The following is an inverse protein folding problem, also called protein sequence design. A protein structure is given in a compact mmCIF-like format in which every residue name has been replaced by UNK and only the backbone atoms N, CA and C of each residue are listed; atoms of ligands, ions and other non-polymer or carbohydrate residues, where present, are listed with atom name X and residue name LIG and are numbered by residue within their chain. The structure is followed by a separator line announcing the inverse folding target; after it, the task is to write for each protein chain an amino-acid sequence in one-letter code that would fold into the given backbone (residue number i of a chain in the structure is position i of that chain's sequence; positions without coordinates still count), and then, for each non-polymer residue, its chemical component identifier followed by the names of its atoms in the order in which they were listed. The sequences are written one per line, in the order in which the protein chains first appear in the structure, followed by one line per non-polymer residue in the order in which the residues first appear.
data_IF_007870700334
#
_entry.id   IF_007870700334
#
_cell.length_a   1.000
_cell.length_b   1.000
_cell.length_c   1.000
_cell.angle_alpha   90.00
_cell.angle_beta   90.00
_cell.angle_gamma   90.00
#
_symmetry.space_group_name_H-M   'P 1'
#
loop_
_entity.id
_entity.type
_entity.pdbx_description
1 polymer ?
#
# COMPACT_ATOMS: atom_id res chain seq x y z
N UNK A 1 -30.13 8.96 -25.56
CA UNK A 1 -29.18 9.86 -25.23
C UNK A 1 -28.18 8.88 -24.85
N UNK A 2 -27.64 7.28 -25.23
CA UNK A 2 -26.44 6.77 -25.41
C UNK A 2 -26.13 6.43 -26.81
N UNK A 3 -26.33 7.45 -27.80
CA UNK A 3 -26.17 7.08 -28.96
C UNK A 3 -24.83 7.53 -29.53
N UNK A 4 -23.08 7.06 -29.31
CA UNK A 4 -22.40 7.75 -29.52
C UNK A 4 -21.13 6.60 -29.25
N UNK A 5 -21.48 5.39 -29.65
CA UNK A 5 -20.97 4.41 -30.49
C UNK A 5 -20.13 4.47 -31.64
N UNK A 6 -19.96 5.68 -32.44
CA UNK A 6 -19.64 5.60 -34.07
C UNK A 6 -18.56 6.59 -34.09
N UNK A 7 -17.63 7.02 -33.55
CA UNK A 7 -16.17 8.35 -33.21
C UNK A 7 -15.14 7.82 -33.35
N UNK A 8 -14.26 8.16 -33.74
CA UNK A 8 -12.32 7.98 -33.36
C UNK A 8 -12.72 8.31 -31.70
N UNK A 9 -12.98 9.07 -31.01
CA UNK A 9 -13.17 8.88 -29.72
C UNK A 9 -12.79 8.05 -28.72
N UNK A 10 -13.68 6.52 -29.27
CA UNK A 10 -14.34 5.50 -28.52
C UNK A 10 -12.38 5.30 -27.88
N UNK A 11 -11.72 4.80 -28.71
CA UNK A 11 -10.17 4.40 -28.29
C UNK A 11 -9.13 5.46 -27.43
N UNK A 12 -9.60 6.93 -27.39
CA UNK A 12 -9.02 7.58 -26.61
C UNK A 12 -9.84 7.82 -25.34
N UNK A 13 -11.34 7.67 -25.16
CA UNK A 13 -11.83 7.65 -23.81
C UNK A 13 -11.28 6.23 -22.79
N UNK A 14 -11.11 5.00 -24.07
CA UNK A 14 -10.61 3.98 -23.91
C UNK A 14 -9.11 3.79 -22.94
N UNK A 15 -8.20 4.76 -23.89
CA UNK A 15 -6.72 4.34 -23.23
C UNK A 15 -6.74 5.60 -22.11
N UNK A 16 -7.41 7.09 -21.75
CA UNK A 16 -7.51 7.91 -20.98
C UNK A 16 -8.27 6.89 -19.27
N UNK A 17 -9.81 6.71 -19.64
CA UNK A 17 -9.99 5.79 -18.39
C UNK A 17 -8.71 4.57 -18.24
N UNK A 18 -8.58 3.61 -18.39
CA UNK A 18 -7.63 2.56 -18.59
C UNK A 18 -6.41 3.28 -17.84
N UNK A 19 -5.91 4.04 -18.71
CA UNK A 19 -4.45 4.88 -17.79
C UNK A 19 -4.70 5.29 -16.11
N UNK A 20 -5.80 6.26 -16.47
CA UNK A 20 -6.19 7.03 -15.13
C UNK A 20 -6.78 5.43 -13.67
N UNK A 21 -7.29 4.14 -14.34
CA UNK A 21 -7.56 3.25 -13.32
C UNK A 21 -6.51 2.46 -13.45
N UNK A 22 -5.87 2.77 -14.30
CA UNK A 22 -3.80 1.86 -13.86
C UNK A 22 -3.04 2.72 -12.96
N UNK A 23 -2.90 4.15 -13.19
CA UNK A 23 -2.79 4.82 -11.97
C UNK A 23 -3.34 4.61 -10.82
N UNK A 24 -4.81 4.82 -10.93
CA UNK A 24 -5.52 4.82 -9.48
C UNK A 24 -4.91 3.21 -8.47
N UNK A 25 -4.81 2.30 -9.33
CA UNK A 25 -4.48 0.89 -8.99
C UNK A 25 -3.13 0.49 -8.46
N UNK A 26 -2.17 1.51 -9.77
CA UNK A 26 -0.81 1.36 -9.61
C UNK A 26 -0.09 1.88 -8.28
N UNK A 27 -0.84 3.14 -7.39
CA UNK A 27 -0.55 3.93 -6.14
C UNK A 27 -0.03 2.53 -5.22
N UNK A 28 -1.04 1.68 -4.79
CA UNK A 28 -0.48 0.73 -4.25
C UNK A 28 0.85 -0.10 -4.61
N UNK A 29 0.84 -0.38 -5.93
CA UNK A 29 1.96 -1.17 -6.21
C UNK A 29 3.15 -0.57 -6.00
N UNK A 30 3.56 0.82 -6.00
CA UNK A 30 4.17 1.50 -6.06
C UNK A 30 5.04 2.05 -4.98
N UNK A 31 3.62 2.24 -3.54
CA UNK A 31 4.23 2.56 -2.35
C UNK A 31 4.42 0.82 -1.67
N UNK A 32 4.18 0.00 -2.53
CA UNK A 32 4.97 -1.62 -2.07
C UNK A 32 6.31 -1.65 -2.19
N UNK A 33 6.38 -1.65 -3.66
CA UNK A 33 8.17 -1.40 -4.30
C UNK A 33 8.64 -0.47 -3.43
N UNK A 34 8.19 0.60 -2.99
CA UNK A 34 9.37 1.50 -2.18
C UNK A 34 9.08 0.52 -1.21
N UNK A 35 8.08 0.48 -0.16
CA UNK A 35 8.40 -0.45 1.09
C UNK A 35 9.54 -1.46 1.41
N UNK A 36 8.91 -2.57 0.28
CA UNK A 36 10.24 -3.39 -0.14
C UNK A 36 11.81 -3.30 -0.54
N UNK A 37 11.80 -2.13 -1.07
CA UNK A 37 13.06 -1.32 -1.56
C UNK A 37 13.87 -0.74 -0.12
N UNK A 38 13.09 0.11 0.57
CA UNK A 38 13.14 0.20 1.50
C UNK A 38 14.34 -0.88 2.54
N UNK A 39 14.18 -2.02 2.41
CA UNK A 39 14.83 -3.18 3.26
C UNK A 39 16.31 -3.17 2.66
N UNK A 40 16.36 -2.79 1.22
CA UNK A 40 17.81 -2.78 0.61
C UNK A 40 19.05 -1.81 1.26
N UNK A 41 19.80 -1.82 1.04
CA UNK A 41 21.24 -0.57 1.22
C UNK A 41 20.55 0.15 0.63
N UNK A 42 20.70 1.40 0.93
CA UNK A 42 20.35 2.78 0.34
C UNK A 42 20.48 3.03 -1.02
N UNK A 43 21.75 2.85 -1.16
CA UNK A 43 22.54 2.46 -2.33
C UNK A 43 21.87 2.37 -3.34
N UNK A 44 20.73 0.90 -3.15
CA UNK A 44 20.58 -0.35 -4.27
C UNK A 44 18.97 0.22 -4.06
N UNK A 45 18.47 0.85 -3.29
CA UNK A 45 16.95 1.32 -3.37
C UNK A 45 16.11 2.04 -4.47
N UNK A 46 16.99 2.76 -4.79
CA UNK A 46 16.97 3.76 -5.95
C UNK A 46 16.61 2.89 -7.58
N UNK A 47 17.60 1.59 -7.54
CA UNK A 47 18.20 0.69 -8.28
C UNK A 47 16.71 0.04 -8.75
N UNK A 48 16.03 -0.95 -6.81
CA UNK A 48 15.59 -1.98 -6.85
C UNK A 48 13.92 -1.14 -7.56
N UNK A 49 13.80 0.17 -7.04
CA UNK A 49 12.26 0.85 -7.62
C UNK A 49 12.21 0.72 -8.84
N UNK A 50 13.46 1.04 -9.89
CA UNK A 50 13.62 1.61 -11.10
C UNK A 50 13.11 0.20 -12.14
N UNK A 51 14.23 -0.97 -11.67
CA UNK A 51 13.85 -2.53 -12.25
C UNK A 51 12.73 -2.94 -12.26
N UNK A 52 11.95 -3.04 -10.31
CA UNK A 52 10.96 -3.52 -9.79
C UNK A 52 10.00 -3.00 -10.89
N UNK A 53 9.71 -1.64 -11.08
CA UNK A 53 8.78 -0.98 -12.09
C UNK A 53 9.15 -1.44 -13.43
N UNK A 54 9.97 -1.67 -14.15
CA UNK A 54 10.18 -1.77 -15.54
C UNK A 54 10.05 -3.81 -15.46
N UNK A 55 10.35 -4.13 -14.63
CA UNK A 55 10.09 -5.65 -14.52
C UNK A 55 8.83 -6.24 -14.50
N UNK A 56 7.94 -5.03 -13.58
CA UNK A 56 6.57 -4.93 -13.36
C UNK A 56 5.84 -4.82 -14.67
N UNK A 57 6.20 -3.85 -15.30
CA UNK A 57 5.53 -3.54 -16.94
C UNK A 57 5.77 -4.58 -17.62
N UNK A 58 6.82 -5.20 -17.85
CA UNK A 58 7.06 -5.80 -18.81
C UNK A 58 6.21 -7.61 -18.73
N UNK A 59 6.12 -7.84 -17.17
CA UNK A 59 5.22 -9.03 -17.20
C UNK A 59 3.70 -8.56 -17.45
N UNK A 60 3.27 -7.58 -17.08
CA UNK A 60 1.82 -6.78 -17.39
C UNK A 60 1.83 -7.14 -19.09
N UNK A 61 2.72 -6.63 -19.97
CA UNK A 61 3.00 -6.60 -21.42
C UNK A 61 2.68 -7.87 -21.82
N UNK A 62 3.32 -9.08 -20.64
CA UNK A 62 3.41 -10.13 -21.31
C UNK A 62 2.28 -10.93 -21.13
N UNK A 63 1.69 -10.34 -19.94
CA UNK A 63 0.15 -11.07 -19.58
C UNK A 63 -0.90 -10.48 -20.82
N UNK A 64 -0.68 -9.35 -21.12
CA UNK A 64 -1.57 -8.68 -21.99
C UNK A 64 -1.31 -9.57 -23.62
N UNK A 65 -0.12 -9.94 -23.86
CA UNK A 65 -0.19 -10.65 -25.04
C UNK A 65 -0.67 -12.38 -25.11
N UNK A 66 -0.87 -12.38 -23.71
CA UNK A 66 -1.44 -14.21 -23.33
C UNK A 66 -2.65 -14.26 -22.94
N UNK A 67 -3.09 -12.70 -23.14
CA UNK A 67 -4.53 -12.43 -22.60
C UNK A 67 -5.41 -13.77 -22.88
N UNK A 68 -5.64 -14.38 -24.07
CA UNK A 68 -6.84 -15.63 -24.38
C UNK A 68 -6.05 -16.59 -23.08
N UNK A 69 -5.27 -16.36 -22.28
CA UNK A 69 -4.61 -17.35 -21.51
C UNK A 69 -4.92 -17.01 -20.76
N UNK A 70 -5.09 -16.10 -19.67
CA UNK A 70 -5.40 -15.12 -18.88
C UNK A 70 -6.92 -15.76 -18.63
N UNK A 71 -7.42 -15.29 -19.78
CA UNK A 71 -9.11 -15.26 -19.37
C UNK A 71 -9.73 -16.50 -19.62
N UNK A 72 -8.87 -17.72 -19.96
CA UNK A 72 -8.55 -18.90 -19.93
C UNK A 72 -8.64 -19.77 -17.93
N UNK A 73 -8.03 -18.96 -17.54
CA UNK A 73 -7.96 -19.01 -16.28
C UNK A 73 -9.32 -18.93 -15.25
N UNK A 74 -10.34 -17.88 -15.87
CA UNK A 74 -11.75 -18.07 -15.26
C UNK A 74 -12.16 -19.20 -15.57
N UNK A 75 -12.26 -20.06 -16.61
CA UNK A 75 -13.09 -21.31 -16.73
C UNK A 75 -13.03 -22.05 -15.26
N UNK A 76 -14.05 -22.65 -14.65
CA UNK A 76 -14.04 -23.85 -13.13
C UNK A 76 -13.09 -24.44 -14.00
N UNK A 77 -12.36 -25.34 -12.51
CA UNK A 77 -11.27 -26.25 -12.89
C UNK A 77 -11.84 -27.47 -12.03
N UNK A 78 -12.70 -26.88 -10.72
CA UNK A 78 -13.14 -27.68 -9.78
C UNK A 78 -14.53 -26.74 -9.11
N UNK A 79 -15.64 -27.99 -8.32
CA UNK A 79 -16.49 -27.57 -7.97
C UNK A 79 -16.21 -28.05 -6.24
N UNK A 80 -15.83 -26.96 -5.20
CA UNK A 80 -15.89 -27.77 -3.67
C UNK A 80 -16.99 -26.82 -2.73
N UNK A 81 -18.01 -27.85 -2.33
CA UNK A 81 -18.93 -27.44 -1.63
C UNK A 81 -20.24 -26.09 -1.70
N UNK A 82 -20.16 -26.48 -4.08
CA UNK A 82 -20.94 -25.61 -4.66
C UNK A 82 -20.74 -24.47 -5.18
N UNK A 83 -19.28 -23.85 -4.87
CA UNK A 83 -18.58 -23.34 -5.44
C UNK A 83 -17.79 -23.72 -6.63
N UNK A 84 -17.55 -23.03 -7.58
CA UNK A 84 -17.09 -23.38 -9.30
C UNK A 84 -15.86 -23.01 -8.95
N UNK A 85 -14.74 -23.15 -8.45
CA UNK A 85 -13.07 -22.80 -8.73
C UNK A 85 -12.43 -22.82 -9.74
N UNK A 86 -11.84 -21.71 -9.77
CA UNK A 86 -11.01 -21.51 -11.06
C UNK A 86 -9.71 -21.32 -10.94
N UNK A 87 -8.76 -20.92 -12.05
CA UNK A 87 -6.97 -21.05 -11.71
C UNK A 87 -7.09 -20.15 -11.47
N UNK A 88 -8.03 -18.37 -11.94
CA UNK A 88 -7.62 -16.89 -11.57
C UNK A 88 -8.08 -16.76 -9.74
N UNK A 89 -9.18 -17.42 -9.61
CA UNK A 89 -9.60 -18.02 -7.61
C UNK A 89 -8.49 -18.57 -7.24
N UNK A 90 -7.86 -19.51 -7.41
CA UNK A 90 -6.86 -20.08 -6.71
C UNK A 90 -5.53 -18.87 -6.64
N UNK A 91 -5.10 -18.02 -7.53
CA UNK A 91 -3.95 -16.85 -7.54
C UNK A 91 -4.82 -15.68 -6.29
N UNK A 92 -5.95 -15.51 -7.09
CA UNK A 92 -6.31 -14.29 -6.06
C UNK A 92 -6.30 -15.03 -4.57
N UNK A 93 -6.84 -16.16 -4.46
CA UNK A 93 -6.75 -16.77 -2.89
C UNK A 93 -5.14 -16.97 -2.54
N UNK A 94 -4.39 -17.50 -3.32
CA UNK A 94 -3.11 -17.49 -2.37
C UNK A 94 -2.09 -16.50 -2.26
N UNK A 95 -2.27 -15.15 -2.82
CA UNK A 95 -1.80 -14.24 -2.95
C UNK A 95 -2.36 -13.39 -2.04
N UNK A 96 -3.66 -13.35 -2.08
CA UNK A 96 -4.74 -12.53 -0.72
C UNK A 96 -4.08 -13.15 0.75
N UNK A 97 -3.86 -14.42 1.04
CA UNK A 97 -3.40 -14.94 1.49
C UNK A 97 -1.62 -14.62 2.14
N UNK A 98 -1.03 -14.89 1.45
CA UNK A 98 0.27 -14.05 1.22
C UNK A 98 0.36 -12.82 2.17
N UNK A 99 -0.71 -11.66 1.02
CA UNK A 99 -0.65 -10.40 1.75
C UNK A 99 -1.23 -10.49 2.83
N UNK A 100 -1.85 -10.97 3.16
CA UNK A 100 -2.23 -11.49 4.45
C UNK A 100 -1.59 -11.63 5.71
N UNK A 101 -0.42 -13.00 5.20
CA UNK A 101 -0.27 -13.10 6.42
C UNK A 101 1.44 -12.46 5.88
N UNK A 102 1.81 -11.58 5.00
CA UNK A 102 3.01 -10.70 5.16
C UNK A 102 2.73 -9.60 5.66
N UNK A 103 1.70 -8.53 5.47
CA UNK A 103 1.34 -7.59 5.76
C UNK A 103 0.98 -7.66 7.58
N UNK A 104 0.61 -8.55 8.06
CA UNK A 104 0.24 -8.66 9.63
C UNK A 104 1.72 -9.26 10.37
N UNK A 105 2.96 -9.85 9.99
CA UNK A 105 4.03 -10.05 10.37
C UNK A 105 4.79 -8.93 9.81
N UNK A 106 4.80 -8.32 8.99
CA UNK A 106 5.30 -6.42 8.80
C UNK A 106 5.08 -5.64 9.94
N UNK A 107 3.48 -5.71 10.01
CA UNK A 107 2.74 -4.68 10.91
C UNK A 107 3.46 -4.82 12.71
N UNK A 108 3.22 -6.53 12.94
CA UNK A 108 3.24 -6.71 14.10
C UNK A 108 4.74 -6.66 14.58
N UNK A 109 5.99 -7.02 13.97
CA UNK A 109 7.07 -6.68 13.63
C UNK A 109 8.05 -5.21 13.62
N UNK A 110 6.69 -4.17 13.59
CA UNK A 110 7.09 -2.78 13.89
C UNK A 110 6.39 -2.63 15.07
N UNK A 111 5.54 -3.33 15.45
CA UNK A 111 4.76 -2.58 17.01
C UNK A 111 5.48 -3.25 18.00
N UNK A 112 6.35 -4.19 17.86
CA UNK A 112 6.59 -4.80 19.36
C UNK A 112 8.07 -4.19 19.52
N UNK A 113 8.49 -3.41 18.45
CA UNK A 113 9.84 -2.89 18.85
C UNK A 113 10.43 -3.55 18.74
N UNK A 114 12.20 -3.16 18.67
CA UNK A 114 13.26 -4.04 18.47
C UNK A 114 13.30 -4.83 20.00
N UNK A 115 12.11 -5.32 20.49
CA UNK A 115 12.80 -5.93 22.27
C UNK A 115 12.90 -7.45 21.69
N UNK A 116 13.90 -7.52 20.36
CA UNK A 116 14.54 -9.03 20.43
C UNK A 116 15.93 -8.26 20.16
N UNK A 117 16.16 -7.62 21.22
CA UNK A 117 18.32 -7.79 20.90
C UNK A 117 18.73 -9.01 21.85
N UNK A 118 18.41 -10.31 20.26
CA UNK A 118 18.87 -11.30 21.11
C UNK A 118 19.32 -12.51 19.62
N UNK A 119 20.50 -12.55 19.14
CA UNK A 119 20.99 -13.58 18.34
C UNK A 119 20.69 -13.86 16.68
N UNK A 120 20.14 -12.92 16.15
CA UNK A 120 20.43 -13.27 14.83
C UNK A 120 20.54 -11.87 13.72
N UNK A 121 21.91 -12.09 13.47
CA UNK A 121 22.17 -10.36 12.33
C UNK A 121 20.91 -10.61 11.50
N UNK A 122 19.55 -9.60 11.36
CA UNK A 122 18.52 -9.82 10.55
C UNK A 122 19.20 -9.83 8.78
N UNK A 123 19.32 -10.70 8.38
CA UNK A 123 19.99 -11.00 7.20
C UNK A 123 19.36 -10.04 6.47
N UNK A 124 20.21 -8.80 5.84
CA UNK A 124 19.63 -7.85 4.87
C UNK A 124 18.93 -8.51 3.91
N UNK A 125 17.52 -7.57 3.22
CA UNK A 125 17.37 -8.92 2.19
C UNK A 125 17.93 -8.26 1.26
N UNK A 126 18.16 -9.73 0.25
CA UNK A 126 19.02 -9.54 -0.90
C UNK A 126 18.03 -8.92 -1.99
N UNK A 127 18.94 -8.43 -2.90
CA UNK A 127 18.36 -7.68 -3.93
C UNK A 127 17.74 -8.57 -4.81
N UNK A 128 17.94 -9.76 -5.17
CA UNK A 128 16.92 -10.82 -5.97
C UNK A 128 15.82 -11.42 -5.04
N UNK A 129 16.05 -11.46 -3.89
CA UNK A 129 14.43 -11.63 -2.89
C UNK A 129 13.30 -10.49 -3.20
N UNK A 130 14.00 -9.39 -3.14
CA UNK A 130 13.05 -8.02 -3.16
C UNK A 130 12.74 -7.95 -4.30
N UNK A 131 13.28 -8.29 -5.58
CA UNK A 131 12.81 -8.39 -7.22
C UNK A 131 12.13 -9.75 -7.12
N UNK A 132 11.68 -10.23 -6.75
CA UNK A 132 10.85 -11.73 -6.73
C UNK A 132 9.84 -11.59 -6.04
N UNK A 133 9.95 -10.59 -4.98
CA UNK A 133 8.44 -10.19 -3.80
C UNK A 133 7.56 -9.87 -4.92
N UNK A 134 8.36 -8.25 -5.53
CA UNK A 134 7.80 -7.05 -6.25
C UNK A 134 7.00 -8.11 -7.57
N UNK A 135 7.87 -8.66 -8.36
CA UNK A 135 6.77 -9.74 -9.31
C UNK A 135 5.66 -10.48 -8.65
N UNK A 136 6.00 -11.31 -8.13
CA UNK A 136 4.94 -12.29 -7.08
C UNK A 136 3.60 -11.34 -6.98
N UNK A 137 4.04 -10.41 -6.56
CA UNK A 137 2.92 -9.18 -6.00
C UNK A 137 2.26 -8.80 -7.25
N UNK A 138 3.08 -8.11 -7.76
CA UNK A 138 2.54 -7.76 -9.00
C UNK A 138 1.75 -8.86 -10.28
N UNK A 139 1.91 -9.85 -10.16
CA UNK A 139 1.31 -10.68 -10.65
C UNK A 139 -0.08 -11.51 -10.04
N UNK A 140 -0.36 -10.77 -9.15
CA UNK A 140 -1.25 -11.30 -7.93
C UNK A 140 -2.09 -10.20 -8.45
N UNK A 141 -1.64 -9.10 -8.55
CA UNK A 141 -2.65 -7.24 -9.02
C UNK A 141 -2.73 -7.34 -9.98
N UNK A 142 -1.81 -7.58 -10.70
CA UNK A 142 -1.98 -7.95 -12.60
C UNK A 142 -2.76 -8.43 -12.75
N UNK A 143 -2.91 -9.50 -12.92
CA UNK A 143 -4.00 -10.30 -13.42
C UNK A 143 -5.80 -9.85 -12.94
N UNK A 144 -6.00 -9.41 -11.84
CA UNK A 144 -7.36 -8.64 -11.80
C UNK A 144 -7.47 -7.17 -12.65
N UNK A 145 -6.25 -6.75 -13.00
CA UNK A 145 -5.96 -5.31 -13.59
C UNK A 145 -5.95 -5.76 -15.18
N UNK A 146 -5.57 -6.35 -15.65
CA UNK A 146 -5.46 -7.03 -17.09
C UNK A 146 -7.12 -7.67 -17.48
N UNK A 147 -7.85 -8.33 -16.61
CA UNK A 147 -9.16 -8.84 -16.50
C UNK A 147 -10.48 -7.89 -17.04
N UNK A 148 -10.23 -6.90 -15.92
CA UNK A 148 -10.51 -5.17 -15.76
C UNK A 148 -10.24 -4.56 -17.41
N UNK A 149 -9.54 -4.54 -17.69
CA UNK A 149 -8.80 -3.92 -18.58
C UNK A 149 -9.49 -4.63 -20.37
N UNK A 150 -9.43 -5.72 -20.39
CA UNK A 150 -10.42 -6.39 -21.49
C UNK A 150 -11.79 -6.45 -21.25
N UNK A 151 -12.37 -6.31 -20.00
CA UNK A 151 -13.75 -5.80 -19.77
C UNK A 151 -14.00 -3.99 -20.73
N UNK A 152 -13.19 -3.35 -20.95
CA UNK A 152 -12.91 -2.22 -21.16
C UNK A 152 -12.95 -1.48 -22.49
N UNK A 153 -11.52 -2.08 -23.10
CA UNK A 153 -11.38 -2.09 -24.54
C UNK A 153 -10.65 -3.40 -25.65
N UNK A 154 -11.26 -3.04 -26.42
CA UNK A 154 -11.57 -4.50 -27.65
C UNK A 154 -9.93 -4.49 -28.36
N UNK A 155 -9.01 -2.94 -28.36
CA UNK A 155 -7.90 -3.45 -28.96
C UNK A 155 -6.71 -3.62 -27.90
N UNK A 156 -5.96 -4.55 -28.25
CA UNK A 156 -4.74 -4.76 -27.52
C UNK A 156 -3.64 -3.14 -27.19
N UNK A 157 -3.17 -2.30 -28.25
CA UNK A 157 -2.77 -1.68 -28.15
C UNK A 157 -3.00 -0.66 -26.97
N UNK A 158 -4.32 -0.20 -26.94
CA UNK A 158 -4.73 0.77 -26.22
C UNK A 158 -3.94 0.36 -24.67
N UNK A 159 -4.41 -0.38 -24.22
CA UNK A 159 -4.47 -1.84 -23.06
C UNK A 159 -2.45 -1.27 -22.56
N UNK A 160 -2.06 -2.09 -23.77
CA UNK A 160 -0.34 -1.49 -23.54
C UNK A 160 0.21 -0.09 -23.34
N UNK A 161 -0.83 0.79 -24.03
CA UNK A 161 -0.14 2.08 -24.01
C UNK A 161 -0.48 2.72 -22.98
N UNK A 162 -2.04 2.57 -22.22
CA UNK A 162 -2.20 2.54 -20.84
C UNK A 162 -1.26 2.15 -19.85
N UNK A 163 -0.86 0.99 -19.86
CA UNK A 163 0.12 0.12 -18.98
C UNK A 163 1.03 0.66 -18.94
N UNK A 164 2.23 1.13 -20.47
CA UNK A 164 2.95 2.49 -20.19
C UNK A 164 3.16 3.54 -19.87
N UNK A 165 1.92 4.21 -20.02
CA UNK A 165 1.92 5.81 -20.19
C UNK A 165 1.67 6.08 -17.61
N UNK A 166 0.89 4.67 -17.97
CA UNK A 166 0.86 4.71 -16.07
C UNK A 166 2.02 4.46 -15.28
N UNK A 167 3.01 3.06 -16.14
CA UNK A 167 3.91 2.86 -15.25
C UNK A 167 4.46 4.32 -15.60
N UNK A 168 4.86 4.87 -16.71
CA UNK A 168 5.72 6.23 -17.02
C UNK A 168 5.62 7.50 -15.72
N UNK A 169 3.87 7.32 -15.58
CA UNK A 169 4.25 8.49 -14.54
C UNK A 169 4.60 7.48 -13.42
N UNK A 170 4.49 6.56 -12.80
CA UNK A 170 4.84 5.80 -11.23
C UNK A 170 6.28 5.97 -11.33
N UNK A 171 7.12 5.71 -12.64
CA UNK A 171 8.35 5.57 -12.72
C UNK A 171 8.88 7.39 -11.75
N UNK A 172 8.56 8.17 -13.26
CA UNK A 172 8.93 9.79 -12.01
C UNK A 172 8.64 10.08 -10.98
N UNK A 173 7.14 9.17 -10.46
CA UNK A 173 7.25 9.86 -8.77
C UNK A 173 7.73 8.64 -7.35
N UNK A 174 8.20 7.56 -8.04
CA UNK A 174 8.69 6.75 -7.41
C UNK A 174 9.68 6.77 -6.37
N UNK A 175 10.75 7.90 -6.60
CA UNK A 175 11.60 8.35 -5.56
C UNK A 175 10.80 9.66 -4.55
N UNK A 176 9.79 10.40 -5.03
CA UNK A 176 10.05 11.23 -3.95
C UNK A 176 8.13 10.58 -3.41
N UNK A 177 7.53 9.67 -3.79
CA UNK A 177 6.52 8.54 -2.76
C UNK A 177 7.52 7.96 -1.83
N UNK A 178 8.81 7.31 -2.24
CA UNK A 178 9.25 6.17 -1.41
C UNK A 178 9.89 7.10 -0.18
N UNK A 179 10.57 8.54 -0.47
CA UNK A 179 11.12 9.46 -0.02
C UNK A 179 9.47 9.62 1.41
N UNK A 180 9.01 9.99 0.59
CA UNK A 180 7.41 10.16 1.71
C UNK A 180 7.22 9.50 2.69
N UNK A 181 6.98 8.23 2.26
CA UNK A 181 6.89 6.73 2.79
C UNK A 181 7.60 6.43 3.86
N UNK A 182 9.15 6.74 3.58
CA UNK A 182 9.76 6.64 4.73
C UNK A 182 10.23 7.55 5.76
N UNK A 183 9.86 8.74 5.18
CA UNK A 183 9.90 9.70 6.69
C UNK A 183 9.21 9.82 7.05
N UNK A 184 7.51 9.17 6.82
CA UNK A 184 6.34 9.12 7.98
C UNK A 184 5.95 7.58 8.21
N UNK A 185 6.32 6.98 9.50
CA UNK A 185 5.92 5.87 9.88
C UNK A 185 4.29 5.66 9.61
N UNK A 186 3.90 6.44 10.02
CA UNK A 186 2.12 6.47 10.10
C UNK A 186 1.92 6.17 8.46
N UNK A 187 2.03 6.53 7.76
CA UNK A 187 1.66 6.27 5.98
C UNK A 187 2.59 5.10 5.86
N UNK A 188 3.97 4.74 6.29
CA UNK A 188 4.13 3.15 5.79
C UNK A 188 3.22 1.98 7.16
N UNK A 189 2.64 2.18 8.09
CA UNK A 189 1.54 1.73 8.74
C UNK A 189 0.55 1.13 7.64
N UNK A 190 -0.18 2.87 7.17
CA UNK A 190 -1.32 3.08 6.42
C UNK A 190 -0.98 2.04 5.23
N UNK A 191 0.05 1.83 4.44
CA UNK A 191 0.17 1.40 3.49
C UNK A 191 0.47 -0.33 3.83
N UNK A 192 0.43 -0.63 4.68
CA UNK A 192 0.49 -2.01 5.09
C UNK A 192 -1.07 -2.72 5.07
N UNK A 193 -1.83 -1.23 5.69
CA UNK A 193 -3.03 -1.44 6.06
C UNK A 193 -3.94 -1.39 4.71
N UNK A 194 -3.22 -0.85 3.62
CA UNK A 194 -4.12 -1.48 2.45
C UNK A 194 -3.64 -2.52 1.80
N UNK A 195 -2.28 -3.19 2.37
CA UNK A 195 -1.98 -4.50 1.84
C UNK A 195 -3.16 -5.78 2.15
N UNK A 196 -3.24 -5.31 3.27
CA UNK A 196 -4.02 -6.38 4.30
C UNK A 196 -5.46 -6.07 3.83
N UNK A 197 -5.73 -4.80 3.42
CA UNK A 197 -7.55 -4.62 3.28
C UNK A 197 -7.50 -5.45 1.54
N UNK A 198 -6.92 -5.16 0.66
CA UNK A 198 -6.66 -5.66 -0.39
C UNK A 198 -6.37 -6.99 -0.55
N UNK A 199 -5.58 -7.86 0.12
CA UNK A 199 -5.22 -9.69 0.77
C UNK A 199 -6.62 -9.18 0.95
N UNK A 200 -6.80 -9.22 1.76
CA UNK A 200 -8.96 -9.78 2.58
C UNK A 200 -9.44 -9.73 1.35
N UNK A 201 -9.66 -8.46 0.39
CA UNK A 201 -10.30 -8.49 -1.01
C UNK A 201 -10.39 -9.20 -1.94
N UNK A 202 -9.03 -9.53 -2.16
CA UNK A 202 -8.54 -10.95 -2.90
C UNK A 202 -8.91 -12.18 -2.64
N UNK A 203 -8.73 -12.62 -1.23
CA UNK A 203 -9.43 -13.85 -0.76
C UNK A 203 -11.21 -13.61 -0.78
N UNK A 204 -11.70 -12.60 -0.75
CA UNK A 204 -13.02 -12.80 -0.43
C UNK A 204 -13.41 -13.05 -2.29
N UNK A 205 -12.89 -12.19 -3.50
CA UNK A 205 -13.32 -12.31 -4.75
C UNK A 205 -12.95 -13.51 -5.03
N UNK A 206 -11.75 -14.22 -4.36
CA UNK A 206 -11.59 -16.18 -4.89
C UNK A 206 -12.20 -16.80 -4.15
N UNK A 207 -13.41 -16.28 -3.50
CA UNK A 207 -14.36 -17.34 -2.74
C UNK A 207 -15.33 -16.89 -3.47
N UNK A 208 -15.37 -16.43 -4.49
CA UNK A 208 -16.91 -15.86 -5.33
C UNK A 208 -17.65 -14.51 -4.51
N UNK A 209 -17.28 -14.21 -3.03
CA UNK A 209 -17.51 -12.69 -2.46
C UNK A 209 -16.94 -11.34 -2.99
N UNK A 210 -17.86 -11.18 -4.16
CA UNK A 210 -17.74 -9.58 -4.96
C UNK A 210 -17.83 -8.69 -4.11
N UNK A 211 -16.57 -8.06 -3.59
CA UNK A 211 -16.78 -6.70 -3.43
C UNK A 211 -16.51 -5.84 -4.12
N UNK A 212 -17.40 -4.83 -4.17
CA UNK A 212 -17.24 -3.41 -5.26
C UNK A 212 -16.01 -2.78 -5.02
N UNK A 213 -15.18 -2.42 -5.81
CA UNK A 213 -13.88 -2.19 -5.89
C UNK A 213 -14.06 -0.36 -5.07
N UNK A 214 -15.24 0.18 -6.13
CA UNK A 214 -15.12 1.46 -5.29
C UNK A 214 -15.26 1.32 -3.88
N UNK A 215 -15.47 0.58 -2.90
CA UNK A 215 -16.00 0.55 -1.24
C UNK A 215 -14.32 0.48 -0.83
N UNK A 216 -13.52 -0.22 -1.90
CA UNK A 216 -12.21 -0.37 -1.40
C UNK A 216 -11.03 0.88 -1.78
N UNK A 217 -11.33 1.54 -2.77
CA UNK A 217 -11.35 2.40 -3.44
C UNK A 217 -11.14 3.72 -2.39
N UNK A 218 -12.70 4.29 -2.10
CA UNK A 218 -13.06 4.90 -1.33
C UNK A 218 -12.59 4.89 0.29
N UNK A 219 -12.09 3.61 0.91
CA UNK A 219 -11.60 3.31 2.19
C UNK A 219 -10.17 3.74 2.38
N UNK A 220 -9.25 3.36 0.94
CA UNK A 220 -8.04 4.10 0.78
C UNK A 220 -7.89 5.58 0.74
N UNK A 221 -8.74 6.32 0.04
CA UNK A 221 -8.76 7.84 -0.43
C UNK A 221 -9.23 8.08 1.03
N UNK A 222 -10.15 8.06 1.73
CA UNK A 222 -10.54 8.37 2.75
C UNK A 222 -9.29 8.43 3.94
N UNK A 223 -9.00 7.28 3.70
CA UNK A 223 -7.66 6.55 5.31
C UNK A 223 -6.22 7.70 4.82
N UNK A 224 -6.07 8.37 3.62
CA UNK A 224 -5.00 8.95 2.63
C UNK A 224 -5.37 10.18 3.29
N UNK A 225 -6.67 10.83 3.23
CA UNK A 225 -7.32 12.05 3.31
C UNK A 225 -7.40 12.29 5.16
N UNK A 226 -7.80 10.90 6.10
CA UNK A 226 -6.78 11.22 7.55
C UNK A 226 -6.35 11.62 7.86
N UNK A 227 -5.09 10.89 7.29
CA UNK A 227 -3.99 10.60 7.26
C UNK A 227 -3.11 11.74 7.31
N UNK A 228 -3.80 12.67 5.94
CA UNK A 228 -2.79 13.86 5.23
C UNK A 228 -3.51 15.11 6.37
N UNK A 229 -4.57 14.73 7.12
CA UNK A 229 -5.26 15.68 8.29
C UNK A 229 -3.75 15.91 9.59
N UNK A 230 -4.02 14.42 9.63
CA UNK A 230 -3.13 14.15 10.86
C UNK A 230 -1.49 14.26 10.40
N UNK A 231 -1.07 14.56 9.67
CA UNK A 231 0.43 14.96 8.84
C UNK A 231 0.61 16.97 9.11
N UNK A 232 -0.98 17.43 8.97
CA UNK A 232 -0.93 18.82 9.22
C UNK A 232 -1.05 19.35 10.39
N UNK A 233 -1.58 18.48 11.55
CA UNK A 233 -1.87 18.75 12.64
C UNK A 233 -0.38 18.62 13.52
N UNK A 234 0.26 17.39 13.30
CA UNK A 234 1.37 17.26 14.21
C UNK A 234 2.10 18.30 13.37
N UNK A 235 2.46 18.52 12.38
CA UNK A 235 3.37 19.65 12.07
C UNK A 235 3.34 20.88 12.68
N UNK A 236 2.06 20.90 13.64
CA UNK A 236 1.97 22.30 14.41
C UNK A 236 1.84 22.31 15.93
N UNK A 237 2.14 21.16 16.11
CA UNK A 237 2.33 20.76 18.05
C UNK A 237 3.08 20.51 18.01
N UNK A 238 3.36 22.08 18.94
CA UNK A 238 4.79 22.22 20.17
C UNK A 238 4.62 21.01 21.22
N UNK A 239 5.92 20.35 21.44
CA UNK A 239 6.67 18.76 21.97
C UNK A 239 5.62 19.67 23.40
N UNK A 240 4.43 18.23 23.59
CA UNK A 240 4.31 18.90 25.47
C UNK A 240 5.33 18.57 26.28
N UNK A 241 5.59 20.04 26.99
CA UNK A 241 6.57 20.13 28.04
C UNK A 241 5.77 18.70 28.94
N UNK A 242 6.23 17.59 29.09
CA UNK A 242 5.94 16.71 30.10
C UNK A 242 6.72 17.79 31.64
N UNK A 243 6.17 17.71 32.45
CA UNK A 243 6.55 18.00 34.13
C UNK A 243 7.62 16.95 34.50
N UNK A 244 8.54 17.11 34.21
CA UNK A 244 9.48 16.50 35.35
C UNK A 244 9.27 16.46 36.33
N UNK A 245 9.18 15.42 37.09
CA UNK A 245 8.09 15.67 38.23
C UNK A 245 10.00 15.17 39.64
N UNK A 246 10.97 15.02 38.42
CA UNK A 246 12.20 14.74 39.03
C UNK A 246 13.44 15.51 38.92
N UNK A 247 12.78 16.99 38.45
CA UNK A 247 14.21 17.96 38.14
C UNK A 247 14.61 18.42 40.27
N UNK A 248 15.55 17.53 40.12
CA UNK A 248 15.95 18.01 41.94
C UNK A 248 16.26 18.91 41.46
N UNK A 249 15.71 20.25 42.06
CA UNK A 249 16.10 21.90 42.30
C UNK A 249 17.53 21.59 42.39
N UNK A 250 18.57 22.16 42.31
CA UNK A 250 19.86 22.28 42.83
C UNK A 250 19.50 23.26 44.06
N UNK A 251 20.36 23.39 44.95
CA UNK A 251 19.70 24.21 46.47
C UNK A 251 20.46 25.22 46.37
N UNK A 252 20.53 25.87 44.89
CA UNK A 252 21.43 27.40 44.72
C UNK A 252 20.32 28.17 44.10
N UNK A 253 19.18 27.97 43.48
CA UNK A 253 18.08 28.84 42.46
C UNK A 253 17.01 28.74 43.48
N UNK A 254 16.53 28.96 45.15
CA UNK A 254 15.60 29.31 45.54
C UNK A 254 15.08 30.51 45.11
N UNK A 255 14.51 30.57 44.36
CA UNK A 255 13.83 32.21 43.89
C UNK A 255 12.54 32.16 45.50
N UNK A 256 12.56 34.24 45.49
CA UNK A 256 12.01 34.08 46.66
C UNK A 256 10.53 33.51 46.85
N UNK A 257 10.60 33.12 48.10
CA UNK A 257 9.58 32.00 49.13
C UNK A 257 8.45 33.02 48.82
N UNK A 258 7.06 32.66 48.38
CA UNK A 258 5.84 32.92 48.61
C UNK A 258 5.57 33.05 50.13
N UNK A 259 5.06 34.41 49.89
CA UNK A 259 4.57 34.78 51.51
C UNK A 259 3.21 33.63 52.41
N UNK A 260 4.06 33.05 53.72
CA UNK A 260 2.79 31.93 54.07
C UNK A 260 1.37 32.73 54.09
N UNK A 261 0.74 32.39 53.49
CA UNK A 261 -0.70 32.34 53.66
C UNK A 261 -1.02 31.63 55.36
N UNK A 262 -1.64 32.42 55.69
CA UNK A 262 -2.59 32.27 57.37
C UNK A 262 -3.05 30.91 57.29
N UNK A 263 -2.43 29.75 58.53
CA UNK A 263 -2.96 28.20 58.31
C UNK A 263 -4.85 28.27 58.85
N UNK A 264 -5.43 27.35 58.12
CA UNK A 264 -6.65 27.28 58.71
C UNK A 264 -6.89 27.11 59.85
N UNK A 265 -7.91 27.86 60.79
CA UNK A 265 -8.15 27.72 62.36
C UNK A 265 -8.75 26.12 62.20
N UNK A 266 -8.47 25.86 63.34
CA UNK A 266 -9.49 24.06 63.47
C UNK A 266 -10.38 24.38 64.55
N UNK A 267 -11.37 23.76 63.71
CA UNK A 267 -13.41 23.95 64.15
C UNK A 267 -13.07 24.33 65.66
N UNK A 268 -14.58 25.13 65.51
CA UNK A 268 -15.50 25.30 67.03
C UNK A 268 -16.99 24.97 66.88
N UNK A 269 -17.23 23.71 67.50
CA UNK A 269 -18.84 23.47 67.31
C UNK A 269 -19.99 24.23 66.47
#
# INVERSE_FOLDING_TARGET
MFEFLGDPGTWVVALVTLTALEIVLGIDNIIFISILAGKLPEEQQGRARVVGLGAAMLMRIALLFTISWVIGLTAPLFAIFGMELSGRDLILIGGGLFLLGKSTLEIHGKLEGEEHGGGRAAKAASFASVIAQIMVLDIVFSLDSVITAVGMADELWVMIAAVVIAVGVMMVSAGPISDFVNRHPTVKILALSFLLLIGTSLVAEGLEFHIPKGYIYFAMAFSVFVELINLRVRGKAEPVHLRDPYRITDPGEAGPTPPLGKSPNPAED
#
